data_IF_251733597427
#
_entry.id   IF_251733597427
#
_cell.length_a   1.000
_cell.length_b   1.000
_cell.length_c   1.000
_cell.angle_alpha   90.00
_cell.angle_beta   90.00
_cell.angle_gamma   90.00
#
_symmetry.space_group_name_H-M   'P 1'
#
loop_
_entity.id
_entity.type
_entity.pdbx_description
1 polymer ?
#
# COMPACT_ATOMS: atom_id res chain seq x y z
N UNK A 1 -8.65 -4.32 -33.82
CA UNK A 1 -9.71 -3.63 -33.04
C UNK A 1 -10.51 -4.66 -31.89
N UNK A 2 -10.44 -4.79 -30.52
CA UNK A 2 -11.33 -5.72 -29.90
C UNK A 2 -12.51 -5.63 -30.47
N UNK A 3 -12.72 -6.98 -30.49
CA UNK A 3 -14.95 -6.76 -30.42
C UNK A 3 -15.39 -6.36 -28.91
N UNK A 4 -16.66 -5.81 -29.38
CA UNK A 4 -17.70 -5.70 -28.48
C UNK A 4 -18.07 -6.37 -27.22
N UNK A 5 -18.60 -7.74 -27.73
CA UNK A 5 -17.91 -8.73 -26.81
C UNK A 5 -16.84 -9.08 -25.74
N UNK A 6 -15.78 -8.78 -26.71
CA UNK A 6 -14.38 -8.95 -25.86
C UNK A 6 -14.18 -7.94 -24.99
N UNK A 7 -14.82 -6.48 -25.29
CA UNK A 7 -14.44 -5.28 -24.37
C UNK A 7 -15.61 -6.01 -23.06
N UNK A 8 -16.81 -6.35 -23.25
CA UNK A 8 -17.84 -6.99 -22.33
C UNK A 8 -17.29 -8.19 -21.87
N UNK A 9 -16.41 -8.74 -22.04
CA UNK A 9 -16.03 -9.99 -21.00
C UNK A 9 -14.71 -9.06 -20.19
N UNK A 10 -13.66 -8.64 -20.88
CA UNK A 10 -12.96 -8.04 -20.13
C UNK A 10 -13.37 -7.05 -19.38
N UNK A 11 -14.36 -6.36 -19.26
CA UNK A 11 -14.85 -5.29 -17.88
C UNK A 11 -15.38 -6.52 -16.74
N UNK A 12 -16.02 -7.46 -16.79
CA UNK A 12 -16.58 -8.87 -16.09
C UNK A 12 -15.44 -9.23 -15.46
N UNK A 13 -14.03 -9.85 -15.99
CA UNK A 13 -12.97 -10.50 -15.70
C UNK A 13 -12.44 -9.05 -14.35
N UNK A 14 -12.39 -7.67 -15.28
CA UNK A 14 -12.25 -6.79 -13.97
C UNK A 14 -12.39 -6.40 -13.31
N UNK A 15 -14.12 -6.82 -13.40
CA UNK A 15 -15.25 -6.11 -11.67
C UNK A 15 -14.72 -7.35 -11.34
N UNK A 16 -14.89 -9.22 -11.40
CA UNK A 16 -14.19 -9.93 -10.51
C UNK A 16 -13.05 -10.02 -9.78
N UNK A 17 -11.83 -9.59 -10.53
CA UNK A 17 -10.67 -9.06 -9.63
C UNK A 17 -10.21 -8.43 -9.42
N UNK A 18 -11.34 -7.49 -9.59
CA UNK A 18 -11.67 -6.07 -8.01
C UNK A 18 -12.40 -6.56 -7.04
N UNK A 19 -13.28 -7.69 -6.96
CA UNK A 19 -13.95 -8.12 -5.69
C UNK A 19 -13.11 -9.12 -5.29
N UNK A 20 -12.38 -10.06 -5.88
CA UNK A 20 -10.86 -10.60 -5.20
C UNK A 20 -9.85 -10.07 -4.59
N UNK A 21 -9.77 -8.64 -4.76
CA UNK A 21 -8.60 -7.88 -4.72
C UNK A 21 -8.49 -7.58 -3.17
N UNK A 22 -10.27 -7.25 -2.45
CA UNK A 22 -10.44 -6.76 -1.36
C UNK A 22 -10.18 -7.45 -0.26
N UNK A 23 -9.17 -8.66 -0.29
CA UNK A 23 -8.76 -9.41 0.74
C UNK A 23 -6.79 -9.28 0.71
N UNK A 24 -6.52 -8.51 -0.26
CA UNK A 24 -5.08 -9.30 -1.00
C UNK A 24 -4.01 -7.97 0.08
N UNK A 25 -3.30 -9.34 0.24
CA UNK A 25 -2.29 -8.23 1.54
C UNK A 25 -1.45 -7.41 0.78
N UNK A 26 -0.97 -6.24 1.13
CA UNK A 26 0.04 -5.39 0.63
C UNK A 26 0.90 -5.93 -0.54
N UNK A 27 1.56 -6.82 -0.59
CA UNK A 27 2.50 -7.32 -0.93
C UNK A 27 1.65 -7.85 -2.43
N UNK A 28 0.36 -8.23 -2.65
CA UNK A 28 -0.70 -8.89 -3.85
C UNK A 28 -1.11 -7.58 -4.10
N UNK A 29 -1.90 -6.71 -3.49
CA UNK A 29 -1.95 -5.28 -4.04
C UNK A 29 -0.92 -4.92 -4.82
N UNK A 30 0.11 -4.29 -3.92
CA UNK A 30 0.92 -3.90 -4.60
C UNK A 30 1.49 -4.36 -6.11
N UNK A 31 1.14 -5.81 -6.45
CA UNK A 31 0.99 -6.66 -8.27
C UNK A 31 0.06 -5.90 -9.04
N UNK A 32 -0.73 -4.97 -8.50
CA UNK A 32 -1.83 -5.25 -9.31
C UNK A 32 -2.52 -3.60 -8.65
N UNK A 33 -2.15 -2.54 -8.26
CA UNK A 33 -2.47 -1.32 -7.85
C UNK A 33 -3.88 -0.26 -8.82
N UNK A 34 -4.01 -1.38 -10.06
CA UNK A 34 -4.68 -0.43 -10.67
C UNK A 34 -6.28 -0.88 -10.47
N UNK A 35 -6.01 -2.08 -9.70
CA UNK A 35 -7.46 -2.85 -8.98
C UNK A 35 -8.47 -1.83 -8.05
N UNK A 36 -7.44 -1.17 -7.51
CA UNK A 36 -8.05 -0.17 -6.07
C UNK A 36 -8.46 1.47 -7.05
N UNK A 37 -9.41 2.11 -6.56
CA UNK A 37 -10.01 3.13 -6.53
C UNK A 37 -8.98 3.98 -6.58
N UNK A 38 -8.21 5.32 -7.63
CA UNK A 38 -7.76 6.58 -7.66
C UNK A 38 -8.92 7.31 -6.68
N UNK A 39 -8.15 7.98 -5.61
CA UNK A 39 -8.72 8.65 -4.63
C UNK A 39 -9.41 9.82 -5.09
N UNK A 40 -8.59 10.42 -6.35
CA UNK A 40 -9.26 11.68 -7.08
C UNK A 40 -10.63 11.50 -8.47
N UNK A 41 -10.83 9.94 -8.74
CA UNK A 41 -11.82 9.43 -9.18
C UNK A 41 -13.43 9.09 -8.10
N UNK A 42 -12.56 8.94 -7.10
CA UNK A 42 -13.87 8.81 -5.84
C UNK A 42 -14.85 10.18 -5.68
N UNK A 43 -16.15 10.27 -5.66
CA UNK A 43 -17.29 11.22 -5.71
C UNK A 43 -16.95 11.96 -3.90
N UNK A 44 -16.86 13.10 -4.29
CA UNK A 44 -16.93 13.36 -2.92
C UNK A 44 -18.10 13.28 -1.82
N UNK A 45 -18.15 12.84 -0.52
CA UNK A 45 -19.02 11.89 0.44
C UNK A 45 -19.54 10.73 -0.11
N UNK A 46 -18.46 9.96 -1.03
CA UNK A 46 -18.33 8.66 -1.17
C UNK A 46 -17.78 7.81 0.33
N UNK A 47 -18.20 6.70 0.41
CA UNK A 47 -18.19 5.91 1.69
C UNK A 47 -16.84 4.90 1.45
N UNK A 48 -15.86 5.28 2.49
CA UNK A 48 -14.41 4.53 2.27
C UNK A 48 -14.57 3.80 3.74
N UNK A 49 -14.30 2.33 3.53
CA UNK A 49 -14.69 1.20 4.37
C UNK A 49 -13.02 1.15 5.52
N UNK A 50 -12.86 1.14 6.61
CA UNK A 50 -11.61 0.16 7.31
C UNK A 50 -11.75 -0.85 6.36
N UNK A 51 -9.56 -1.12 5.94
CA UNK A 51 -9.73 -2.16 5.15
C UNK A 51 -10.02 -2.04 4.00
N UNK A 52 -10.16 -0.82 3.25
CA UNK A 52 -10.30 -0.81 1.67
C UNK A 52 -9.20 0.06 1.07
N UNK A 53 -8.60 -0.66 0.10
CA UNK A 53 -7.30 0.47 -0.31
C UNK A 53 -7.86 1.51 -1.50
N UNK A 54 -6.89 2.59 -1.21
CA UNK A 54 -6.85 3.71 -2.64
C UNK A 54 -5.38 3.62 -3.50
N UNK A 55 -5.39 3.75 -4.08
CA UNK A 55 -4.25 4.91 -4.70
C UNK A 55 -4.64 6.47 -4.73
N UNK A 56 -3.35 6.70 -4.49
CA UNK A 56 -3.14 8.47 -4.74
C UNK A 56 -1.93 8.75 -5.38
N UNK A 57 -1.91 9.65 -6.27
CA UNK A 57 -0.56 9.71 -6.84
C UNK A 57 0.74 9.03 -7.34
N UNK A 58 -0.08 7.45 -7.13
CA UNK A 58 0.63 6.01 -7.74
C UNK A 58 1.07 5.51 -6.58
N UNK A 59 0.60 5.92 -5.38
CA UNK A 59 0.92 5.59 -3.88
C UNK A 59 -0.04 4.50 -3.49
N UNK A 60 -0.07 3.38 -2.50
CA UNK A 60 -1.25 3.12 -2.04
C UNK A 60 -1.27 3.18 -1.29
N UNK A 61 -2.73 3.42 -0.70
CA UNK A 61 -2.67 3.99 0.87
C UNK A 61 -4.23 2.79 1.55
N UNK A 62 -4.05 2.33 2.49
CA UNK A 62 -4.78 1.26 3.48
C UNK A 62 -6.38 2.61 4.60
N UNK A 63 -7.00 2.23 4.27
CA UNK A 63 -8.26 3.36 5.04
C UNK A 63 -7.64 2.28 6.27
N UNK A 64 -7.79 3.39 7.89
CA UNK A 64 -7.88 3.19 8.95
C UNK A 64 -8.80 3.00 9.58
N UNK A 65 -9.84 3.86 9.23
CA UNK A 65 -11.51 4.18 9.50
C UNK A 65 -12.16 4.19 8.35
N UNK A 66 -13.58 3.86 8.66
CA UNK A 66 -15.05 4.33 7.98
C UNK A 66 -14.84 5.88 8.18
N UNK A 67 -15.18 6.16 6.88
CA UNK A 67 -15.36 7.77 6.43
C UNK A 67 -16.03 7.58 5.23
N UNK A 68 -16.50 9.72 5.43
CA UNK A 68 -16.58 9.51 3.70
C UNK A 68 -16.04 10.62 2.89
N UNK A 69 -15.46 9.93 1.76
CA UNK A 69 -14.62 11.40 1.20
C UNK A 69 -14.50 12.78 1.11
N UNK A 70 -13.67 13.59 1.79
CA UNK A 70 -13.66 14.75 2.09
C UNK A 70 -12.48 15.45 0.80
N UNK A 71 -12.92 16.75 0.47
CA UNK A 71 -11.66 17.18 -0.23
C UNK A 71 -10.09 17.53 0.38
N UNK A 72 -10.19 17.79 1.65
CA UNK A 72 -9.55 18.61 2.42
C UNK A 72 -8.66 17.19 3.29
N UNK A 73 -9.58 15.86 3.28
CA UNK A 73 -9.47 14.63 3.80
C UNK A 73 -8.29 14.04 2.82
N UNK A 74 -7.44 14.39 1.91
CA UNK A 74 -6.40 13.25 1.35
C UNK A 74 -5.48 12.36 2.06
N UNK A 75 -5.05 11.38 1.37
CA UNK A 75 -4.51 10.28 1.90
C UNK A 75 -2.85 10.81 2.44
N UNK A 76 -2.01 11.99 2.18
CA UNK A 76 -1.26 12.58 2.79
C UNK A 76 -1.80 13.65 3.76
N UNK A 77 -2.66 13.82 3.88
CA UNK A 77 -3.07 15.27 4.59
C UNK A 77 -3.90 14.60 5.93
N UNK A 78 -4.23 13.45 5.70
CA UNK A 78 -5.08 12.95 7.05
C UNK A 78 -4.39 11.52 7.04
N UNK A 79 -3.72 11.20 8.12
CA UNK A 79 -2.22 10.34 8.43
C UNK A 79 -3.57 9.41 9.53
N UNK A 80 -4.28 10.00 10.47
CA UNK A 80 -5.64 9.14 11.19
C UNK A 80 -6.96 8.28 10.67
N UNK A 81 -6.66 8.97 9.30
CA UNK A 81 -7.83 8.07 8.17
C UNK A 81 -6.99 6.96 7.01
N UNK A 82 -5.73 7.51 7.09
CA UNK A 82 -5.22 6.68 5.74
C UNK A 82 -3.52 6.08 6.50
N UNK A 83 -3.12 5.04 5.74
CA UNK A 83 -1.72 4.70 5.97
C UNK A 83 -1.14 4.22 5.09
N UNK A 84 -0.40 4.85 4.89
CA UNK A 84 0.85 4.82 3.14
C UNK A 84 1.47 3.70 3.42
N UNK A 85 1.23 2.81 2.09
CA UNK A 85 1.93 1.31 2.09
C UNK A 85 3.01 1.96 1.40
N UNK A 86 4.57 1.65 2.38
CA UNK A 86 6.30 2.05 2.11
C UNK A 86 6.33 1.69 1.12
N UNK A 87 6.20 0.22 0.73
CA UNK A 87 6.87 -0.25 -0.47
C UNK A 87 5.89 -0.30 -1.26
N UNK A 88 6.55 0.52 -2.47
CA UNK A 88 6.20 1.40 -3.60
C UNK A 88 5.89 0.53 -4.87
N UNK A 89 6.51 -1.01 -4.70
CA UNK A 89 6.26 -1.63 -6.05
C UNK A 89 6.64 -2.63 -5.22
N UNK A 90 5.90 -4.16 -5.65
CA UNK A 90 6.29 -5.62 -4.93
C UNK A 90 7.87 -6.11 -5.26
N UNK A 91 8.41 -5.37 -6.94
CA UNK A 91 9.48 -5.89 -7.42
C UNK A 91 10.83 -4.64 -6.76
N UNK A 92 10.31 -3.63 -6.10
CA UNK A 92 11.75 -2.50 -5.77
C UNK A 92 11.98 -2.51 -4.24
N UNK A 93 13.42 -2.21 -3.78
CA UNK A 93 13.46 -2.06 -2.81
C UNK A 93 13.96 -0.48 -2.44
N UNK A 94 12.66 0.09 -1.88
CA UNK A 94 13.03 1.57 -1.70
C UNK A 94 14.00 2.08 -0.64
N UNK A 95 14.54 2.96 -0.54
CA UNK A 95 14.61 3.43 0.04
C UNK A 95 14.38 3.47 1.80
N UNK A 96 14.21 3.40 3.15
CA UNK A 96 13.44 3.44 4.23
C UNK A 96 13.79 4.62 4.39
N UNK A 97 12.18 4.78 5.02
CA UNK A 97 11.05 6.31 5.70
C UNK A 97 10.61 5.66 6.73
N UNK A 98 10.95 6.46 7.36
CA UNK A 98 10.25 6.75 9.08
C UNK A 98 8.90 6.16 8.64
N UNK A 99 8.26 5.17 9.17
CA UNK A 99 7.02 5.04 9.33
C UNK A 99 6.28 5.71 11.10
N UNK A 100 5.23 6.21 10.58
CA UNK A 100 4.50 6.07 11.61
C UNK A 100 3.82 4.69 12.41
N UNK A 101 3.38 5.06 13.30
CA UNK A 101 2.77 3.70 14.60
C UNK A 101 1.43 3.31 13.36
N UNK A 102 1.18 3.95 12.24
CA UNK A 102 0.15 3.21 11.42
C UNK A 102 0.41 2.48 10.74
N UNK A 103 1.57 2.95 9.68
CA UNK A 103 1.92 2.04 8.35
C UNK A 103 3.77 1.39 8.78
N UNK A 104 4.04 0.73 10.17
CA UNK A 104 5.16 -0.11 9.85
C UNK A 104 5.41 -0.67 8.56
N UNK A 105 6.31 -1.12 8.32
CA UNK A 105 6.95 -2.27 7.35
C UNK A 105 6.43 -3.68 8.01
N UNK A 106 5.97 -4.60 6.93
CA UNK A 106 5.75 -5.68 7.01
C UNK A 106 7.10 -6.60 7.36
N UNK A 107 6.93 -7.82 7.71
CA UNK A 107 7.52 -8.64 8.00
C UNK A 107 7.82 -9.39 6.61
N UNK A 108 9.44 -9.46 6.34
CA UNK A 108 9.75 -9.93 4.90
C UNK A 108 9.52 -8.27 3.82
N UNK A 109 9.56 -7.24 4.48
CA UNK A 109 9.63 -6.06 3.45
C UNK A 109 11.13 -6.00 3.24
N UNK A 110 11.55 -5.25 2.23
CA UNK A 110 12.94 -4.68 2.32
C UNK A 110 13.68 -3.16 1.78
N UNK A 111 14.46 -2.98 2.48
CA UNK A 111 14.66 -1.36 2.57
C UNK A 111 16.13 -1.15 2.11
N UNK A 112 16.44 -0.19 1.11
CA UNK A 112 17.76 0.61 1.54
C UNK A 112 18.02 1.39 2.69
N UNK A 113 18.94 1.23 3.16
CA UNK A 113 19.67 2.70 4.11
C UNK A 113 20.85 1.83 4.79
N UNK A 114 21.59 3.29 4.41
CA UNK A 114 22.92 3.29 5.05
C UNK A 114 23.48 2.64 4.03
N UNK A 115 23.56 2.53 3.04
CA UNK A 115 24.36 1.63 1.75
C UNK A 115 24.46 0.28 1.55
N UNK A 116 23.06 -0.49 2.53
CA UNK A 116 22.87 -1.97 2.63
C UNK A 116 21.53 -2.13 3.16
N UNK A 117 21.01 -3.46 2.17
CA UNK A 117 19.67 -3.13 2.34
C UNK A 117 18.76 -4.12 3.71
N UNK A 118 18.28 -4.04 4.38
CA UNK A 118 17.46 -4.74 5.44
C UNK A 118 16.13 -5.23 5.27
N UNK A 119 16.03 -6.09 5.68
CA UNK A 119 14.77 -7.15 5.72
C UNK A 119 14.03 -6.86 6.85
N UNK A 120 12.73 -6.15 6.85
CA UNK A 120 11.76 -6.52 8.51
C UNK A 120 11.83 -7.96 8.65
N UNK A 121 11.89 -8.36 10.03
CA UNK A 121 11.92 -10.12 10.72
C UNK A 121 10.14 -9.45 11.24
N UNK A 122 9.77 -8.51 11.55
CA UNK A 122 8.60 -8.50 12.29
C UNK A 122 7.41 -7.98 11.85
N UNK A 123 6.33 -7.92 11.78
CA UNK A 123 4.92 -6.95 11.38
C UNK A 123 4.85 -5.79 11.85
N UNK A 124 4.45 -4.39 11.35
CA UNK A 124 4.39 -3.23 11.87
C UNK A 124 5.71 -2.76 12.20
N UNK A 125 6.82 -3.06 11.78
CA UNK A 125 8.51 -2.03 12.09
C UNK A 125 8.40 -0.75 11.77
N UNK A 126 8.28 -0.15 12.85
CA UNK A 126 8.42 1.06 12.76
C UNK A 126 9.99 1.74 12.98
N UNK A 127 10.79 1.12 13.47
CA UNK A 127 12.53 1.25 14.03
C UNK A 127 13.23 1.65 12.63
N UNK A 128 14.32 2.50 12.55
CA UNK A 128 15.22 2.29 11.70
C UNK A 128 16.22 1.41 11.66
N UNK A 129 16.68 0.87 10.70
CA UNK A 129 17.81 -0.17 10.43
C UNK A 129 19.17 0.13 10.61
N UNK A 130 19.64 -0.95 11.20
CA UNK A 130 21.22 -0.60 11.59
C UNK A 130 21.23 0.37 12.25
N UNK A 131 20.60 0.80 13.44
CA UNK A 131 20.81 0.79 14.82
C UNK A 131 20.42 0.14 16.13
N UNK A 132 21.59 0.56 17.09
CA UNK A 132 21.92 -0.38 18.21
C UNK A 132 20.28 -0.57 19.03
N UNK A 133 20.08 -1.70 18.93
CA UNK A 133 18.29 -2.26 19.53
C UNK A 133 17.42 -2.52 18.23
N UNK A 134 18.09 -2.58 17.40
CA UNK A 134 17.16 -2.94 16.26
C UNK A 134 17.23 -4.46 15.74
N UNK A 135 18.23 -5.23 16.15
CA UNK A 135 18.86 -6.77 15.74
C UNK A 135 18.02 -7.61 15.67
N UNK A 136 16.96 -7.42 16.60
CA UNK A 136 15.25 -8.25 16.62
C UNK A 136 14.15 -8.04 15.13
N UNK A 137 14.36 -6.84 14.82
CA UNK A 137 13.43 -6.01 14.03
C UNK A 137 14.01 -5.74 12.68
N UNK A 138 15.75 -6.12 12.17
CA UNK A 138 16.00 -6.36 11.13
C UNK A 138 17.08 -7.06 10.65
N UNK A 139 17.16 -7.70 9.79
CA UNK A 139 18.24 -8.40 9.37
C UNK A 139 18.57 -8.00 7.91
N UNK A 140 20.03 -7.44 8.18
CA UNK A 140 20.94 -7.35 6.71
C UNK A 140 20.67 -8.10 6.10
N UNK A 141 21.11 -8.33 4.41
CA UNK A 141 21.03 -8.94 3.92
C UNK A 141 21.49 -8.69 2.36
N UNK A 142 22.50 -9.45 1.97
CA UNK A 142 23.30 -9.68 1.07
C UNK A 142 22.52 -9.61 -0.12
N UNK A 143 23.11 -8.91 -1.32
CA UNK A 143 22.57 -9.06 -2.67
C UNK A 143 22.67 -10.20 -3.38
#
# INVERSE_FOLDING_TARGET
>A
MFTEKAKENLKAMLWQAKISAVDNTDAQALSVPSLYPEWEALKDGEHLAKGQRVTYRNVLYNVLSDHDKQAQWTPEAAPSLFAKVLIPDSGVIPDWEQPLSTNGYKKGDRVRHKSKIWESLVDNNVWEPGVIGTEGQWKEVTE
#
